data_IF_684756337220
#
_entry.id   IF_684756337220
#
_cell.length_a   1.000
_cell.length_b   1.000
_cell.length_c   1.000
_cell.angle_alpha   90.00
_cell.angle_beta   90.00
_cell.angle_gamma   90.00
#
_symmetry.space_group_name_H-M   'P 1'
#
loop_
_entity.id
_entity.type
_entity.pdbx_description
1 polymer ?
#
# COMPACT_ATOMS: atom_id res chain seq x y z
N UNK A 1 -1.07 22.65 9.43
CA UNK A 1 0.53 22.54 8.42
C UNK A 1 0.16 21.01 8.51
N UNK A 2 0.28 20.22 7.05
CA UNK A 2 0.40 19.18 6.69
C UNK A 2 1.42 18.69 6.72
N UNK A 3 1.72 17.26 7.41
CA UNK A 3 3.05 16.69 7.58
C UNK A 3 3.16 15.89 6.73
N UNK A 4 3.67 15.56 5.85
CA UNK A 4 3.65 14.12 4.76
C UNK A 4 4.67 13.43 4.88
N UNK A 5 4.44 12.36 5.74
CA UNK A 5 5.57 11.37 6.35
C UNK A 5 6.39 10.99 4.76
N UNK A 6 7.67 10.89 4.79
CA UNK A 6 8.64 11.22 3.39
C UNK A 6 9.86 9.62 4.20
N UNK A 7 9.51 8.75 3.53
CA UNK A 7 11.51 8.18 3.93
C UNK A 7 12.07 7.32 2.64
N UNK A 8 12.85 7.52 2.84
CA UNK A 8 14.12 6.97 1.57
C UNK A 8 13.94 5.30 1.72
N UNK A 9 14.21 5.11 1.12
CA UNK A 9 14.41 3.29 0.93
C UNK A 9 15.53 2.62 0.47
N UNK A 10 16.03 2.08 1.03
CA UNK A 10 17.03 1.45 0.23
C UNK A 10 17.03 0.14 -0.49
N UNK A 11 15.86 0.16 -1.74
CA UNK A 11 15.87 -0.80 -2.57
C UNK A 11 15.19 -0.08 -3.59
N UNK A 12 15.50 -0.91 -4.74
CA UNK A 12 14.52 0.02 -5.99
C UNK A 12 12.97 -0.13 -6.06
N UNK A 13 12.91 1.04 -6.69
CA UNK A 13 11.31 1.49 -6.51
C UNK A 13 10.30 0.30 -7.36
N UNK A 14 10.91 -0.34 -7.88
CA UNK A 14 10.21 -1.33 -8.57
C UNK A 14 10.04 -2.32 -7.55
N UNK A 15 10.65 -2.96 -6.92
CA UNK A 15 10.64 -3.81 -5.86
C UNK A 15 9.50 -3.43 -4.92
N UNK A 16 9.62 -1.80 -4.25
CA UNK A 16 9.17 -1.80 -2.95
C UNK A 16 7.48 -1.32 -4.10
N UNK A 17 7.21 -0.95 -5.03
CA UNK A 17 5.96 -1.00 -5.68
C UNK A 17 5.52 -2.18 -5.75
N UNK A 18 6.04 -3.54 -5.68
CA UNK A 18 5.64 -4.44 -5.99
C UNK A 18 5.33 -5.02 -4.25
N UNK A 19 6.47 -4.92 -3.63
CA UNK A 19 5.62 -5.16 -2.54
C UNK A 19 4.44 -4.52 -1.28
N UNK A 20 4.14 -3.04 -2.37
CA UNK A 20 2.46 -2.41 -1.95
C UNK A 20 1.49 -3.16 -2.81
N UNK A 21 1.61 -3.36 -3.97
CA UNK A 21 0.51 -3.61 -4.84
C UNK A 21 0.51 -5.31 -4.84
N UNK A 22 1.03 -6.39 -4.27
CA UNK A 22 0.94 -7.60 -4.51
C UNK A 22 0.18 -8.16 -3.07
N UNK A 23 -0.90 -8.53 -2.89
CA UNK A 23 -1.28 -8.57 -2.11
C UNK A 23 -0.99 -9.24 -0.59
N UNK A 24 -0.08 -10.62 -1.43
CA UNK A 24 0.58 -11.81 -0.86
C UNK A 24 1.59 -11.18 -0.14
N UNK A 25 2.26 -10.55 -1.12
CA UNK A 25 3.87 -9.84 -0.12
C UNK A 25 3.30 -8.65 0.48
N UNK A 26 2.58 -7.73 0.44
CA UNK A 26 1.87 -6.79 1.26
C UNK A 26 1.50 -7.69 2.45
N UNK A 27 0.74 -8.64 2.69
CA UNK A 27 0.39 -9.13 4.00
C UNK A 27 1.61 -9.97 4.71
N UNK A 28 2.65 -10.17 4.31
CA UNK A 28 4.12 -10.99 4.47
C UNK A 28 4.80 -9.81 5.44
N UNK A 29 5.11 -8.84 4.42
CA UNK A 29 5.50 -7.70 4.91
C UNK A 29 5.55 -6.84 6.11
N UNK A 30 3.54 -6.94 6.09
CA UNK A 30 3.28 -5.90 7.13
C UNK A 30 2.98 -6.77 8.51
N UNK A 31 2.99 -8.11 8.06
CA UNK A 31 3.17 -8.71 9.77
C UNK A 31 1.16 -9.47 9.66
N UNK A 32 0.62 -9.36 8.93
CA UNK A 32 -1.15 -9.47 8.76
C UNK A 32 -1.43 -10.80 7.98
N UNK A 33 -2.00 -11.08 7.82
CA UNK A 33 -3.12 -12.51 7.00
C UNK A 33 -3.77 -11.66 5.96
N UNK A 34 -3.76 -12.27 4.74
CA UNK A 34 -4.43 -11.79 3.85
C UNK A 34 -5.49 -12.81 3.50
N UNK A 35 -7.09 -11.95 4.21
CA UNK A 35 -8.41 -13.01 3.57
C UNK A 35 -9.38 -12.97 3.15
N UNK A 36 -8.85 -12.04 1.57
CA UNK A 36 -9.68 -11.69 1.24
C UNK A 36 -8.49 -10.69 -0.14
N UNK A 37 -8.83 -11.33 -1.39
CA UNK A 37 -8.13 -10.66 -2.61
C UNK A 37 -7.54 -10.66 -3.43
N UNK A 38 -7.26 -10.05 -4.87
CA UNK A 38 -6.88 -11.00 -6.29
C UNK A 38 -5.07 -11.79 -6.07
N UNK A 39 -5.36 -12.83 -6.36
CA UNK A 39 -3.98 -13.61 -6.55
C UNK A 39 -3.19 -12.67 -7.28
N UNK A 40 -3.51 -11.82 -7.91
CA UNK A 40 -2.64 -10.77 -8.73
C UNK A 40 -2.27 -9.67 -8.56
N UNK A 41 -1.07 -8.78 -8.84
CA UNK A 41 -1.42 -7.19 -8.48
C UNK A 41 -2.58 -6.40 -8.54
N UNK A 42 -2.81 -5.77 -7.58
CA UNK A 42 -4.24 -5.03 -7.52
C UNK A 42 -4.38 -3.99 -8.64
N UNK A 43 -5.78 -3.46 -9.09
CA UNK A 43 -5.98 -2.90 -10.37
C UNK A 43 -7.06 -1.96 -9.52
N UNK A 44 -7.64 -0.48 -10.26
CA UNK A 44 -8.18 -0.05 -9.16
C UNK A 44 -10.08 -0.61 -8.76
N UNK A 45 -10.75 -0.40 -8.25
CA UNK A 45 -11.67 -1.00 -7.72
C UNK A 45 -11.15 -2.74 -7.25
N UNK A 46 -10.38 -3.31 -6.90
CA UNK A 46 -9.69 -4.08 -5.96
C UNK A 46 -10.28 -3.85 -4.65
N UNK A 47 -10.18 -4.90 -3.92
CA UNK A 47 -10.57 -4.73 -2.50
C UNK A 47 -9.41 -5.60 -1.88
N UNK A 48 -9.18 -5.19 -1.06
CA UNK A 48 -8.11 -6.20 -0.16
C UNK A 48 -8.52 -6.33 1.36
N UNK A 49 -8.90 -7.26 2.33
CA UNK A 49 -8.71 -7.39 3.74
C UNK A 49 -8.20 -8.17 4.32
N UNK A 50 -7.58 -7.42 5.16
CA UNK A 50 -6.25 -8.36 5.75
C UNK A 50 -6.66 -8.49 7.35
N UNK A 51 -6.13 -9.39 8.32
CA UNK A 51 -6.31 -9.51 9.32
C UNK A 51 -4.92 -9.16 10.15
N UNK A 52 -5.33 -8.44 11.05
CA UNK A 52 -3.90 -8.11 12.20
C UNK A 52 -4.47 -8.62 13.88
N UNK A 53 -4.24 -9.92 14.17
CA UNK A 53 -4.74 -10.29 15.24
C UNK A 53 -6.59 -10.85 15.09
N UNK A 54 -7.31 -10.33 16.11
CA UNK A 54 -8.83 -10.54 15.61
C UNK A 54 -9.26 -9.19 15.03
N UNK A 55 -8.70 -8.10 14.44
CA UNK A 55 -9.45 -7.01 13.72
C UNK A 55 -9.03 -6.92 12.05
N UNK A 56 -10.10 -6.75 11.48
CA UNK A 56 -9.69 -6.83 9.95
C UNK A 56 -9.83 -5.33 9.52
N UNK A 57 -8.76 -4.98 8.56
CA UNK A 57 -8.60 -3.95 7.84
C UNK A 57 -8.71 -4.09 6.56
N UNK A 58 -9.60 -3.02 5.61
CA UNK A 58 -9.78 -3.30 4.56
C UNK A 58 -9.05 -2.49 3.47
N UNK A 59 -8.54 -2.60 2.47
CA UNK A 59 -8.12 -1.54 1.92
C UNK A 59 -9.01 -1.23 0.24
N UNK A 60 -9.34 -0.22 0.12
CA UNK A 60 -9.73 -0.53 -1.06
C UNK A 60 -9.35 0.44 -2.17
N UNK A 61 -9.12 0.05 -3.44
CA UNK A 61 -8.35 0.62 -4.17
C UNK A 61 -8.68 1.54 -5.16
N UNK A 62 -8.29 2.88 -5.00
CA UNK A 62 -9.26 4.03 -5.67
C UNK A 62 -9.22 4.44 -7.40
N UNK A 63 -7.38 4.37 -7.01
CA UNK A 63 -6.87 4.76 -8.57
C UNK A 63 -5.19 4.36 -8.29
N UNK A 64 -4.44 3.67 -9.50
CA UNK A 64 -2.98 3.56 -9.43
C UNK A 64 -2.83 3.55 -10.28
N UNK A 65 -1.38 4.40 -10.72
CA UNK A 65 -0.80 4.84 -11.73
C UNK A 65 0.55 4.51 -11.97
N UNK A 66 0.68 3.07 -11.93
CA UNK A 66 1.51 2.21 -11.95
C UNK A 66 2.87 3.24 -12.99
N UNK A 67 3.93 2.86 -12.18
CA UNK A 67 5.20 1.89 -10.92
C UNK A 67 5.05 2.91 -10.49
N UNK A 68 4.22 4.47 -9.80
CA UNK A 68 4.33 5.50 -9.04
C UNK A 68 3.49 5.64 -7.60
N UNK A 69 1.94 5.91 -8.27
CA UNK A 69 0.84 6.19 -7.37
C UNK A 69 0.12 5.31 -7.31
N UNK A 70 -0.69 5.33 -5.92
CA UNK A 70 -1.66 4.50 -5.61
C UNK A 70 -1.93 4.99 -4.56
N UNK A 71 -3.82 5.26 -4.42
CA UNK A 71 -4.29 5.62 -3.55
C UNK A 71 -5.28 4.62 -3.38
N UNK A 72 -5.86 4.64 -1.97
CA UNK A 72 -6.54 3.62 -1.03
C UNK A 72 -7.45 4.70 -0.29
N UNK A 73 -8.70 4.11 -0.20
CA UNK A 73 -9.12 4.01 1.23
C UNK A 73 -9.08 2.57 1.76
N UNK A 74 -8.65 3.31 3.14
CA UNK A 74 -8.50 2.14 4.19
C UNK A 74 -9.28 2.39 5.52
N UNK A 75 -10.01 1.38 5.79
CA UNK A 75 -10.78 1.00 6.82
C UNK A 75 -10.76 0.32 7.74
N UNK A 76 -10.38 0.99 9.06
CA UNK A 76 -9.65 0.61 10.54
C UNK A 76 -11.35 0.07 11.22
N UNK A 77 -10.51 -0.67 12.03
CA UNK A 77 -11.75 -1.14 13.41
C UNK A 77 -12.42 0.40 13.67
N UNK A 78 -13.41 0.07 13.94
CA UNK A 78 -14.50 0.91 14.68
C UNK A 78 -14.69 2.13 14.19
N UNK A 79 -14.94 2.08 12.79
CA UNK A 79 -15.49 2.95 11.89
C UNK A 79 -14.20 4.10 11.63
N UNK A 80 -13.10 4.19 11.42
CA UNK A 80 -12.01 4.62 11.06
C UNK A 80 -11.71 4.15 9.62
N UNK A 81 -11.93 5.69 8.77
CA UNK A 81 -11.81 5.19 7.70
C UNK A 81 -10.88 6.15 6.97
N UNK A 82 -9.95 6.25 6.22
CA UNK A 82 -8.69 6.90 6.05
C UNK A 82 -8.60 6.78 4.47
N UNK A 83 -8.29 7.94 3.89
CA UNK A 83 -7.52 8.07 2.33
C UNK A 83 -6.05 7.86 2.51
N UNK A 84 -5.49 7.25 1.93
CA UNK A 84 -4.04 7.28 1.54
C UNK A 84 -3.51 7.85 -0.22
N UNK A 85 -2.89 8.29 -0.32
CA UNK A 85 -2.05 8.64 -1.46
C UNK A 85 -0.74 8.41 -1.23
N UNK A 86 0.12 7.07 -1.74
CA UNK A 86 1.16 6.28 -1.45
C UNK A 86 2.27 6.97 -3.15
N UNK A 87 3.02 8.04 -2.93
CA UNK A 87 4.03 8.01 -4.09
C UNK A 87 5.19 7.67 -4.04
N UNK A 88 5.85 6.72 -4.60
CA UNK A 88 6.90 6.36 -5.05
C UNK A 88 7.93 7.31 -5.96
N UNK A 89 9.26 7.69 -5.56
CA UNK A 89 9.98 8.43 -6.67
C UNK A 89 11.32 8.05 -6.75
N UNK A 90 11.71 7.26 -7.61
CA UNK A 90 13.41 6.62 -7.86
C UNK A 90 14.20 7.50 -7.00
N UNK A 91 14.91 7.24 -7.13
CA UNK A 91 16.65 8.36 -6.83
C UNK A 91 17.35 7.62 -7.11
N UNK A 92 18.08 6.69 -7.21
CA UNK A 92 18.48 5.78 -8.19
C UNK A 92 18.45 4.28 -8.34
N UNK A 93 19.11 3.75 -9.15
CA UNK A 93 18.91 1.96 -9.30
C UNK A 93 18.70 1.36 -8.01
N UNK A 94 19.15 1.64 -6.89
CA UNK A 94 18.84 1.04 -5.59
C UNK A 94 18.15 2.03 -4.39
N UNK A 95 17.51 2.63 -4.65
CA UNK A 95 16.91 3.55 -3.91
C UNK A 95 15.76 4.55 -4.02
N UNK A 96 14.95 4.53 -3.38
CA UNK A 96 13.70 4.77 -3.82
C UNK A 96 13.30 6.37 -2.55
N UNK A 97 12.16 6.93 -2.59
CA UNK A 97 11.97 8.04 -1.93
C UNK A 97 9.97 7.58 -1.69
N UNK A 98 9.34 7.21 -0.64
CA UNK A 98 8.08 7.02 -0.73
C UNK A 98 7.60 8.26 0.21
N UNK A 99 5.85 8.65 -0.18
CA UNK A 99 5.60 9.55 0.37
C UNK A 99 4.32 9.12 0.84
N UNK A 100 3.98 9.78 1.59
CA UNK A 100 2.59 9.17 2.21
C UNK A 100 1.47 10.57 2.18
N UNK A 101 0.41 10.22 1.75
CA UNK A 101 -0.15 12.03 1.92
C UNK A 101 -1.72 12.09 2.54
#
# INVERSE_FOLDING_TARGET
>A
MEVCPTDVILAPAERVWRLLTNPHELARWSGTKLVEGPARAVSAGDRLVLRAGIFHITFDVLDIQAPRQLTLDIALPFGVKNREQIQITPIDANSCRTTLN
#
